data_IF_198509413598
#
_entry.id   IF_198509413598
#
_cell.length_a   1.000
_cell.length_b   1.000
_cell.length_c   1.000
_cell.angle_alpha   90.00
_cell.angle_beta   90.00
_cell.angle_gamma   90.00
#
_symmetry.space_group_name_H-M   'P 1'
#
loop_
_entity.id
_entity.type
_entity.pdbx_description
1 polymer ?
#
# COMPACT_ATOMS: atom_id res chain seq x y z
N UNK A 1 2.15 18.42 3.93
CA UNK A 1 1.97 16.68 3.11
C UNK A 1 3.24 16.60 2.22
N UNK A 2 3.77 17.68 1.70
CA UNK A 2 4.03 17.10 0.77
C UNK A 2 5.92 16.39 1.30
N UNK A 3 6.14 16.95 2.69
CA UNK A 3 7.74 16.34 3.31
C UNK A 3 7.08 14.77 3.66
N UNK A 4 5.97 14.31 3.64
CA UNK A 4 5.66 12.84 3.98
C UNK A 4 6.28 12.21 2.96
N UNK A 5 5.07 12.79 1.70
CA UNK A 5 5.54 12.35 0.41
C UNK A 5 7.00 12.01 0.42
N UNK A 6 7.88 13.16 0.42
CA UNK A 6 9.03 12.92 -0.17
C UNK A 6 9.87 11.85 0.53
N UNK A 7 9.46 11.79 2.09
CA UNK A 7 9.82 10.65 3.20
C UNK A 7 9.33 9.61 2.55
N UNK A 8 8.22 8.97 2.27
CA UNK A 8 7.58 7.79 1.76
C UNK A 8 8.51 7.29 0.36
N UNK A 9 8.63 8.27 -0.65
CA UNK A 9 9.57 8.48 -1.95
C UNK A 9 11.00 7.82 -1.58
N UNK A 10 11.28 8.51 -0.77
CA UNK A 10 13.09 8.00 -0.52
C UNK A 10 12.92 6.87 -0.10
N UNK A 11 12.36 6.87 1.07
CA UNK A 11 12.32 5.13 1.75
C UNK A 11 11.75 3.98 0.66
N UNK A 12 11.18 4.52 0.13
CA UNK A 12 10.60 2.78 -0.76
C UNK A 12 11.18 2.90 -1.97
N UNK A 13 12.38 3.47 -2.36
CA UNK A 13 12.90 4.05 -3.21
C UNK A 13 14.31 2.98 -2.80
N UNK A 14 14.70 3.46 -1.82
CA UNK A 14 15.92 2.89 -0.92
C UNK A 14 15.73 1.88 -0.87
N UNK A 15 14.40 0.79 -0.54
CA UNK A 15 14.04 -0.22 0.23
C UNK A 15 13.75 -0.65 -1.45
N UNK A 16 13.63 -0.10 -2.79
CA UNK A 16 13.37 -0.97 -3.84
C UNK A 16 14.68 -1.28 -4.35
N UNK A 17 15.75 -0.24 -4.20
CA UNK A 17 17.30 -0.55 -4.71
C UNK A 17 17.86 -1.37 -3.91
N UNK A 18 17.75 -1.38 -2.50
CA UNK A 18 18.98 -3.15 -1.85
C UNK A 18 17.71 -4.28 -2.17
N UNK A 19 17.36 -4.50 -3.16
CA UNK A 19 16.62 -5.50 -3.66
C UNK A 19 16.52 -5.72 -5.02
N UNK A 20 17.70 -5.20 -5.32
CA UNK A 20 18.49 -5.08 -6.88
C UNK A 20 19.13 -6.26 -6.67
N UNK A 21 20.63 -6.49 -5.98
CA UNK A 21 21.22 -7.19 -6.16
C UNK A 21 20.33 -8.62 -6.28
N UNK A 22 19.33 -8.87 -5.18
CA UNK A 22 18.88 -9.75 -5.12
C UNK A 22 17.39 -10.76 -6.35
N UNK A 23 17.77 -10.19 -7.36
CA UNK A 23 16.98 -10.30 -8.51
C UNK A 23 16.72 -11.16 -8.90
N UNK A 24 17.93 -11.97 -9.47
CA UNK A 24 18.50 -12.95 -9.83
C UNK A 24 17.53 -14.64 -8.53
N UNK A 25 16.61 -13.89 -7.78
CA UNK A 25 16.20 -14.97 -6.98
C UNK A 25 14.60 -14.38 -7.25
N UNK A 26 13.61 -15.40 -7.79
CA UNK A 26 12.53 -15.13 -8.02
C UNK A 26 11.76 -14.62 -6.74
N UNK A 27 11.89 -14.96 -5.33
CA UNK A 27 11.97 -14.54 -4.25
C UNK A 27 11.81 -12.87 -3.72
N UNK A 28 12.74 -12.78 -4.26
CA UNK A 28 13.26 -10.65 -4.45
C UNK A 28 12.16 -9.89 -5.34
N UNK A 29 11.82 -10.97 -6.39
CA UNK A 29 11.12 -9.84 -7.94
C UNK A 29 9.74 -9.17 -7.38
N UNK A 30 8.68 -10.17 -6.27
CA UNK A 30 7.57 -9.69 -6.13
C UNK A 30 7.98 -8.34 -5.16
N UNK A 31 8.83 -8.35 -3.47
CA UNK A 31 9.33 -7.29 -3.53
C UNK A 31 9.72 -6.34 -3.81
N UNK A 32 10.51 -6.62 -4.89
CA UNK A 32 10.99 -5.32 -5.59
C UNK A 32 9.82 -4.65 -6.33
N UNK A 33 9.01 -5.19 -6.65
CA UNK A 33 8.22 -4.87 -7.85
C UNK A 33 7.27 -3.89 -7.04
N UNK A 34 6.35 -4.50 -5.48
CA UNK A 34 5.72 -3.82 -4.60
C UNK A 34 6.68 -2.54 -4.29
N UNK A 35 8.17 -2.40 -4.33
CA UNK A 35 8.84 -1.03 -4.15
C UNK A 35 8.81 -0.46 -4.84
N UNK A 36 8.78 -0.77 -5.99
CA UNK A 36 9.24 -0.09 -7.85
C UNK A 36 7.18 0.63 -7.89
N UNK A 37 6.41 0.01 -7.83
CA UNK A 37 5.02 0.31 -7.83
C UNK A 37 4.79 1.45 -6.93
N UNK A 38 5.51 1.42 -5.62
CA UNK A 38 5.28 2.42 -4.59
C UNK A 38 5.83 3.82 -4.73
N UNK A 39 7.19 3.35 -5.50
CA UNK A 39 8.06 4.63 -5.29
C UNK A 39 7.60 5.29 -6.46
N UNK A 40 6.74 4.65 -7.73
CA UNK A 40 6.35 5.42 -8.83
C UNK A 40 4.87 6.12 -8.26
N UNK A 41 4.14 5.10 -7.93
CA UNK A 41 2.71 5.88 -7.20
C UNK A 41 3.13 7.28 -6.13
N UNK A 42 4.05 7.04 -5.36
CA UNK A 42 4.68 8.14 -4.65
C UNK A 42 5.14 9.25 -5.28
N UNK A 43 5.87 8.92 -6.40
CA UNK A 43 6.70 9.72 -6.74
C UNK A 43 6.05 10.81 -7.87
N UNK A 44 5.05 10.22 -8.65
CA UNK A 44 3.74 10.87 -9.43
C UNK A 44 3.04 12.02 -8.54
N UNK A 45 3.04 11.66 -7.07
CA UNK A 45 2.18 12.68 -6.27
C UNK A 45 2.92 13.62 -6.06
N UNK A 46 4.38 14.16 -6.14
CA UNK A 46 5.26 15.43 -5.89
C UNK A 46 4.38 16.35 -6.77
N UNK A 47 4.35 17.94 -6.45
CA UNK A 47 3.49 18.12 -7.23
C UNK A 47 4.23 18.47 -8.40
N UNK A 48 5.72 18.60 -9.04
CA UNK A 48 6.52 19.09 -9.68
C UNK A 48 6.28 17.81 -10.73
N UNK A 49 6.50 16.68 -10.24
CA UNK A 49 6.16 15.78 -11.32
C UNK A 49 5.10 15.50 -11.29
N UNK A 50 3.94 15.65 -11.14
CA UNK A 50 2.49 15.46 -11.00
C UNK A 50 1.80 16.31 -12.31
N UNK A 51 2.40 18.06 -12.21
CA UNK A 51 2.30 18.68 -13.33
C UNK A 51 2.84 18.08 -14.72
N UNK A 52 4.14 18.05 -14.51
CA UNK A 52 4.57 17.55 -15.28
C UNK A 52 4.50 16.45 -16.43
N UNK A 53 3.91 15.08 -15.29
CA UNK A 53 3.31 13.81 -16.27
C UNK A 53 1.91 14.42 -16.65
N UNK A 54 1.40 15.08 -15.96
CA UNK A 54 -0.45 15.67 -16.32
C UNK A 54 -0.38 16.12 -17.32
N UNK A 55 0.09 17.07 -17.65
CA UNK A 55 0.48 17.76 -18.92
C UNK A 55 0.84 16.68 -19.91
N UNK A 56 0.88 15.41 -19.90
CA UNK A 56 1.53 14.76 -21.23
C UNK A 56 0.05 14.42 -21.14
N UNK A 57 -0.97 14.47 -21.08
CA UNK A 57 -2.40 13.63 -21.04
C UNK A 57 -2.95 14.71 -21.47
N UNK A 58 -4.21 14.57 -22.34
CA UNK A 58 -5.32 15.06 -22.70
C UNK A 58 -6.13 15.40 -21.59
N UNK A 59 -6.25 14.51 -20.79
CA UNK A 59 -7.33 14.48 -19.73
C UNK A 59 -6.44 15.47 -18.44
N UNK A 60 -6.55 15.99 -17.37
CA UNK A 60 -6.16 16.53 -16.66
C UNK A 60 -6.32 15.28 -15.44
N UNK A 61 -5.59 15.23 -14.13
CA UNK A 61 -5.53 14.33 -13.48
C UNK A 61 -5.73 12.79 -13.89
N UNK A 62 -4.45 12.45 -14.93
CA UNK A 62 -4.90 11.18 -15.33
C UNK A 62 -3.72 10.74 -14.32
N UNK A 63 -2.54 11.79 -14.34
CA UNK A 63 -1.51 10.76 -13.16
C UNK A 63 -1.94 10.85 -11.82
N UNK A 64 -2.94 11.08 -11.21
CA UNK A 64 -3.62 10.64 -9.75
C UNK A 64 -3.93 9.14 -9.67
N UNK A 65 -4.87 8.96 -11.12
CA UNK A 65 -5.29 7.55 -11.64
C UNK A 65 -4.17 6.85 -11.66
N UNK A 66 -3.10 7.13 -12.25
CA UNK A 66 -2.08 6.09 -12.22
C UNK A 66 -1.86 5.94 -11.49
N UNK A 67 -1.18 7.12 -10.42
CA UNK A 67 -0.28 6.88 -9.21
C UNK A 67 -1.31 5.95 -8.31
N UNK A 68 -2.78 5.99 -8.13
CA UNK A 68 -3.27 5.40 -7.27
C UNK A 68 -3.65 3.60 -7.43
N UNK A 69 -3.69 3.17 -9.40
CA UNK A 69 -3.68 2.27 -9.52
C UNK A 69 -2.14 1.40 -9.15
N UNK A 70 -1.32 1.92 -9.40
CA UNK A 70 0.19 1.80 -8.94
C UNK A 70 0.18 1.30 -7.62
N UNK A 71 0.04 2.32 -6.47
CA UNK A 71 -0.50 2.14 -4.92
C UNK A 71 -1.38 0.79 -4.83
N UNK A 72 -2.19 0.31 -5.29
CA UNK A 72 -3.44 -0.59 -5.70
C UNK A 72 -2.67 -2.08 -5.47
N UNK A 73 -1.48 -1.91 -6.75
CA UNK A 73 -0.80 -2.88 -6.84
C UNK A 73 0.29 -3.20 -6.60
N UNK A 74 0.73 -2.32 -5.44
CA UNK A 74 1.99 -2.15 -4.79
C UNK A 74 1.80 -2.88 -3.19
N UNK A 75 0.40 -2.15 -2.68
CA UNK A 75 0.28 -2.53 -1.62
C UNK A 75 -0.71 -4.45 -1.96
N UNK A 76 -0.94 -5.13 -2.71
CA UNK A 76 -1.80 -6.05 -3.12
C UNK A 76 -0.13 -6.98 -3.22
N UNK A 77 0.66 -6.79 -3.95
CA UNK A 77 1.85 -7.81 -3.80
C UNK A 77 2.66 -7.70 -2.63
N UNK A 78 2.82 -6.37 -2.09
CA UNK A 78 3.08 -6.68 -0.47
C UNK A 78 2.19 -7.57 0.30
N UNK A 79 0.78 -7.34 0.04
CA UNK A 79 0.24 -8.33 1.56
C UNK A 79 -0.08 -9.65 0.98
N UNK A 80 0.58 -10.16 -0.27
CA UNK A 80 0.60 -11.54 -0.85
C UNK A 80 2.13 -11.82 -0.05
N UNK A 81 3.42 -11.00 -0.04
CA UNK A 81 4.77 -11.09 0.46
C UNK A 81 4.71 -11.21 2.28
N UNK A 82 3.81 -10.65 2.69
CA UNK A 82 3.45 -10.59 4.14
C UNK A 82 2.42 -11.75 4.27
N UNK A 83 1.90 -12.44 3.45
CA UNK A 83 1.24 -13.79 3.97
C UNK A 83 1.69 -14.76 3.43
N UNK A 84 2.75 -14.39 2.65
CA UNK A 84 3.88 -16.25 2.48
C UNK A 84 4.85 -16.06 3.70
N UNK A 85 5.09 -14.90 4.07
CA UNK A 85 6.08 -14.47 5.13
C UNK A 85 5.91 -15.60 6.39
N UNK A 86 3.99 -15.13 6.55
CA UNK A 86 3.12 -15.59 7.75
C UNK A 86 2.52 -16.94 7.62
N UNK A 87 2.86 -17.79 5.94
CA UNK A 87 2.23 -19.16 5.53
C UNK A 87 0.90 -19.08 5.64
N UNK A 88 0.61 -17.95 5.55
CA UNK A 88 -1.21 -17.80 5.71
C UNK A 88 -1.87 -17.87 4.54
N UNK A 89 -2.42 -19.04 4.17
CA UNK A 89 -2.70 -19.76 3.27
C UNK A 89 -4.20 -19.19 2.56
N UNK A 90 -5.07 -19.13 3.93
CA UNK A 90 -6.38 -18.28 3.47
C UNK A 90 -6.26 -16.43 2.92
N UNK A 91 -5.11 -16.18 3.98
CA UNK A 91 -5.38 -14.84 2.83
C UNK A 91 -4.49 -14.40 1.62
N UNK A 92 -3.96 -15.79 1.31
CA UNK A 92 -2.81 -15.74 -0.38
C UNK A 92 -4.16 -16.11 -1.09
N UNK A 93 -5.27 -17.32 -0.87
CA UNK A 93 -6.42 -17.34 -1.33
C UNK A 93 -7.36 -16.03 -1.72
N UNK A 94 -7.45 -15.14 -0.93
CA UNK A 94 -8.58 -13.92 -0.67
C UNK A 94 -7.51 -13.04 -1.16
N UNK A 95 -6.71 -12.50 -1.90
CA UNK A 95 -5.86 -11.51 -2.28
C UNK A 95 -5.19 -12.32 -3.78
N UNK A 96 -4.48 -13.65 -3.73
CA UNK A 96 -4.01 -14.10 -5.06
C UNK A 96 -4.66 -14.89 -5.56
N UNK A 97 -5.43 -15.46 -4.98
CA UNK A 97 -6.38 -16.56 -5.50
C UNK A 97 -7.41 -16.00 -6.67
N UNK A 98 -8.34 -16.57 -7.10
CA UNK A 98 -9.61 -15.84 -7.94
C UNK A 98 -10.45 -15.01 -7.49
N UNK A 99 -10.92 -15.20 -6.15
CA UNK A 99 -11.71 -14.19 -5.66
C UNK A 99 -10.95 -12.78 -5.10
N UNK A 100 -9.60 -12.95 -5.09
CA UNK A 100 -9.17 -11.75 -4.53
C UNK A 100 -8.22 -11.25 -6.00
N UNK A 101 -8.04 -11.62 -6.60
CA UNK A 101 -7.87 -11.17 -8.47
C UNK A 101 -9.28 -10.29 -8.80
N UNK A 102 -10.17 -11.11 -8.71
CA UNK A 102 -11.79 -10.93 -9.30
C UNK A 102 -11.91 -9.18 -8.44
N UNK A 103 -11.84 -9.07 -7.09
CA UNK A 103 -11.83 -7.71 -6.17
C UNK A 103 -11.18 -7.26 -6.52
N UNK A 104 -9.62 -7.44 -7.14
CA UNK A 104 -9.08 -6.63 -7.60
C UNK A 104 -8.81 -5.50 -8.73
N UNK A 105 -9.70 -6.21 -9.72
CA UNK A 105 -10.54 -6.10 -11.38
C UNK A 105 -11.28 -5.28 -10.91
N UNK A 106 -12.31 -5.37 -10.27
CA UNK A 106 -13.85 -5.06 -10.23
C UNK A 106 -13.12 -3.47 -9.62
N UNK A 107 -12.07 -3.49 -8.20
CA UNK A 107 -11.88 -2.18 -8.27
C UNK A 107 -11.14 -1.26 -8.88
N UNK A 108 -10.29 -1.43 -9.69
CA UNK A 108 -9.84 -1.19 -10.92
C UNK A 108 -10.52 -0.21 -11.75
N UNK A 109 -11.57 -1.27 -12.38
CA UNK A 109 -13.03 -1.23 -13.72
C UNK A 109 -13.85 -0.04 -12.72
N UNK A 110 -14.25 -0.07 -11.45
CA UNK A 110 -15.08 1.22 -10.47
C UNK A 110 -13.48 2.23 -10.62
N UNK A 111 -12.67 2.26 -10.22
CA UNK A 111 -12.18 3.41 -10.01
C UNK A 111 -11.78 4.56 -11.24
N UNK A 112 -11.60 3.29 -12.56
CA UNK A 112 -11.69 3.54 -13.84
C UNK A 112 -12.89 4.29 -14.21
N UNK A 113 -13.97 3.91 -14.10
CA UNK A 113 -15.20 4.27 -14.33
C UNK A 113 -15.73 5.71 -13.53
N UNK A 114 -15.70 5.67 -12.18
CA UNK A 114 -15.64 6.75 -11.12
C UNK A 114 -14.55 7.75 -11.27
N UNK A 115 -13.61 7.76 -11.64
CA UNK A 115 -12.78 9.08 -12.35
C UNK A 115 -13.23 9.40 -13.63
N UNK A 116 -13.50 8.73 -14.74
CA UNK A 116 -14.10 9.07 -16.09
C UNK A 116 -15.16 10.10 -15.92
N UNK A 117 -16.47 10.55 -14.71
CA UNK A 117 -16.64 10.98 -14.26
C UNK A 117 -16.63 11.83 -13.48
N UNK A 118 -15.27 12.19 -13.03
CA UNK A 118 -14.97 13.68 -12.13
C UNK A 118 -14.99 14.67 -12.98
N UNK A 119 -15.11 16.09 -13.01
CA UNK A 119 -14.82 16.92 -13.62
C UNK A 119 -13.82 18.00 -12.41
N UNK A 120 -12.62 18.01 -13.48
CA UNK A 120 -11.51 18.33 -12.23
C UNK A 120 -10.13 18.94 -13.55
N UNK A 121 -11.23 20.37 -13.72
CA UNK A 121 -10.02 21.37 -14.79
C UNK A 121 -8.77 21.53 -14.87
N UNK A 122 -8.14 21.47 -13.29
CA UNK A 122 -6.83 22.01 -12.99
C UNK A 122 -6.21 20.76 -12.35
N UNK A 123 -4.87 20.92 -12.39
CA UNK A 123 -3.95 19.57 -11.81
C UNK A 123 -4.04 19.91 -10.08
N UNK A 124 -4.38 18.73 -9.78
CA UNK A 124 -4.35 19.06 -8.12
C UNK A 124 -3.52 17.33 -8.00
N UNK A 125 -2.79 17.32 -7.17
CA UNK A 125 -2.29 15.99 -6.65
C UNK A 125 -3.29 15.45 -5.70
N UNK A 126 -3.42 14.07 -5.35
CA UNK A 126 -4.33 13.37 -4.75
C UNK A 126 -6.21 13.70 -5.11
N UNK A 127 -6.12 14.80 -5.75
CA UNK A 127 -7.32 15.60 -6.41
C UNK A 127 -7.48 16.37 -4.78
N UNK A 128 -6.91 16.78 -3.91
CA UNK A 128 -6.93 17.28 -3.07
C UNK A 128 -8.01 18.66 -3.15
N UNK A 129 -7.72 20.02 -4.13
CA UNK A 129 -8.54 21.00 -4.66
C UNK A 129 -10.21 20.46 -4.86
N UNK A 130 -10.63 18.56 -4.97
CA UNK A 130 -11.99 18.78 -5.58
C UNK A 130 -12.54 17.60 -4.71
N UNK A 131 -12.53 17.80 -3.41
CA UNK A 131 -12.33 17.05 -1.87
C UNK A 131 -13.88 17.24 -2.03
N UNK A 132 -14.39 18.31 -2.11
CA UNK A 132 -16.02 18.78 -2.27
C UNK A 132 -16.68 17.56 -3.18
N UNK A 133 -16.22 17.35 -4.22
CA UNK A 133 -16.64 16.75 -5.35
C UNK A 133 -17.31 15.07 -5.09
N UNK A 134 -18.39 14.90 -4.95
CA UNK A 134 -18.99 13.43 -4.64
C UNK A 134 -18.51 12.66 -5.74
N UNK A 135 -17.81 12.66 -6.86
CA UNK A 135 -17.49 11.71 -7.55
C UNK A 135 -16.49 11.41 -7.33
N UNK A 136 -15.45 12.21 -6.55
CA UNK A 136 -14.12 12.27 -6.35
C UNK A 136 -14.08 11.50 -5.31
N UNK A 137 -14.75 12.11 -4.38
CA UNK A 137 -14.77 11.60 -2.84
C UNK A 137 -15.75 9.91 -2.74
N UNK A 138 -16.30 9.40 -3.82
CA UNK A 138 -16.87 7.98 -4.44
C UNK A 138 -15.31 7.25 -4.40
N UNK A 139 -14.76 8.00 -6.17
CA UNK A 139 -13.30 7.23 -6.10
C UNK A 139 -12.25 6.79 -5.05
N UNK A 140 -11.84 7.96 -4.22
CA UNK A 140 -11.60 8.08 -3.36
C UNK A 140 -11.27 6.78 -2.41
N UNK A 141 -12.89 6.47 -2.09
CA UNK A 141 -13.37 5.78 -1.35
C UNK A 141 -12.95 4.61 -1.81
N UNK A 142 -13.58 4.05 -2.93
CA UNK A 142 -12.64 3.00 -3.89
C UNK A 142 -11.86 2.41 -3.41
N UNK A 143 -10.80 3.03 -3.48
CA UNK A 143 -9.12 2.92 -3.31
C UNK A 143 -8.98 3.04 -2.30
N UNK A 144 -9.46 3.39 -1.00
CA UNK A 144 -8.98 3.45 0.04
C UNK A 144 -10.00 1.84 0.95
N UNK A 145 -10.84 2.13 0.04
CA UNK A 145 -11.57 0.84 0.67
C UNK A 145 -11.01 -0.72 0.62
N UNK A 146 -10.70 -0.78 -1.10
CA UNK A 146 -9.92 -1.93 -1.14
C UNK A 146 -8.19 -1.61 -0.08
N UNK A 147 -7.23 -1.07 0.42
CA UNK A 147 -6.99 -1.20 0.92
C UNK A 147 -7.32 -1.86 2.31
N UNK A 148 -8.37 -0.69 2.74
CA UNK A 148 -8.62 -1.01 3.78
C UNK A 148 -9.45 -2.63 3.92
N UNK A 149 -9.88 -3.22 3.03
CA UNK A 149 -10.25 -4.99 2.80
C UNK A 149 -8.53 -6.03 3.30
N UNK A 150 -7.38 -4.89 2.35
CA UNK A 150 -6.41 -5.69 2.06
C UNK A 150 -6.06 -5.72 4.05
N UNK A 151 -5.44 -4.61 4.41
CA UNK A 151 -5.69 -4.55 6.16
C UNK A 151 -6.18 -5.47 6.75
N UNK A 152 -7.76 -5.57 6.80
CA UNK A 152 -8.44 -6.10 7.67
C UNK A 152 -7.98 -7.76 7.48
N UNK A 153 -7.37 -8.48 6.26
CA UNK A 153 -7.38 -9.67 6.01
C UNK A 153 -5.74 -9.88 6.60
N UNK A 154 -5.01 -8.91 6.69
CA UNK A 154 -3.51 -8.66 7.58
C UNK A 154 -3.36 -8.64 8.98
N UNK A 155 -4.74 -8.07 9.44
CA UNK A 155 -3.79 -7.68 10.84
C UNK A 155 -4.21 -8.64 11.96
N UNK A 156 -5.44 -9.82 11.91
CA UNK A 156 -5.24 -10.35 12.48
C UNK A 156 -4.14 -11.69 12.65
N UNK A 157 -3.86 -11.76 11.61
CA UNK A 157 -2.58 -12.52 11.46
C UNK A 157 -1.13 -11.85 11.73
N UNK A 158 -0.91 -10.37 11.50
CA UNK A 158 0.37 -9.92 12.24
C UNK A 158 -0.01 -9.82 13.71
N UNK A 159 -0.99 -9.53 14.19
CA UNK A 159 -1.70 -9.21 15.78
C UNK A 159 -1.02 -10.80 16.61
N UNK A 160 -1.19 -11.74 16.09
CA UNK A 160 -0.86 -12.95 16.46
C UNK A 160 0.47 -13.51 16.24
N UNK A 161 1.32 -12.63 14.98
CA UNK A 161 2.70 -13.03 14.75
C UNK A 161 3.55 -11.97 15.89
N UNK A 162 2.76 -11.02 16.10
CA UNK A 162 3.78 -9.97 16.89
C UNK A 162 3.54 -10.63 18.44
N UNK A 163 2.90 -11.48 18.64
CA UNK A 163 2.76 -12.03 20.16
C UNK A 163 2.91 -13.36 20.46
N UNK A 164 3.70 -14.04 19.17
CA UNK A 164 4.67 -15.20 19.28
C UNK A 164 6.34 -14.57 19.96
N UNK A 165 6.91 -15.52 20.74
CA UNK A 165 8.15 -15.45 21.12
C UNK A 165 9.08 -16.40 20.28
N UNK A 166 10.49 -15.73 19.83
CA UNK A 166 11.38 -15.47 20.74
C UNK A 166 12.21 -14.17 19.65
N UNK A 167 11.82 -13.53 18.52
CA UNK A 167 12.64 -12.14 18.26
C UNK A 167 11.74 -10.67 18.28
N UNK A 168 12.68 -9.91 19.60
CA UNK A 168 11.80 -8.80 19.70
C UNK A 168 11.65 -7.94 18.04
N UNK A 169 12.49 -7.87 17.13
CA UNK A 169 12.37 -6.80 16.01
C UNK A 169 11.89 -7.62 15.46
N UNK A 170 11.18 -9.07 15.19
CA UNK A 170 10.54 -9.27 14.43
C UNK A 170 8.82 -9.12 14.98
N UNK A 171 8.49 -8.78 16.23
CA UNK A 171 7.45 -8.63 16.75
C UNK A 171 6.92 -6.76 16.61
N UNK A 172 8.45 -6.41 16.84
CA UNK A 172 7.84 -5.16 16.74
C UNK A 172 7.91 -4.82 15.23
N UNK A 173 8.29 -5.04 14.00
CA UNK A 173 7.96 -5.46 12.57
C UNK A 173 6.61 -5.47 12.47
N UNK A 174 6.14 -6.79 13.18
CA UNK A 174 4.38 -7.48 13.34
C UNK A 174 3.50 -6.10 13.93
N UNK A 175 4.12 -5.91 15.03
CA UNK A 175 3.31 -4.83 15.71
C UNK A 175 2.91 -3.19 14.70
N UNK A 176 4.07 -3.35 14.20
CA UNK A 176 3.97 -1.88 12.81
C UNK A 176 3.25 -2.00 12.21
N UNK A 177 3.54 -3.11 11.30
CA UNK A 177 2.80 -3.45 10.37
C UNK A 177 0.98 -3.49 10.66
N UNK A 178 0.66 -4.20 12.08
CA UNK A 178 -0.73 -4.31 12.20
C UNK A 178 -1.19 -3.34 12.79
N UNK A 179 -0.36 -2.35 13.58
CA UNK A 179 -0.89 -0.52 13.67
C UNK A 179 -1.32 0.01 12.37
N UNK A 180 -0.12 -0.51 11.41
CA UNK A 180 -0.53 0.29 9.86
C UNK A 180 -1.64 -0.18 9.46
N UNK A 181 -1.89 -1.05 9.19
CA UNK A 181 -3.07 -2.25 8.35
C UNK A 181 -4.16 -1.81 9.21
N UNK A 182 -4.08 -1.52 10.78
CA UNK A 182 -5.54 -0.85 11.26
C UNK A 182 -5.87 0.41 11.62
N UNK A 183 -4.68 1.03 11.62
CA UNK A 183 -5.22 2.72 10.68
C UNK A 183 -5.42 2.73 8.96
N UNK A 184 -5.09 1.90 8.32
CA UNK A 184 -5.89 1.96 6.79
C UNK A 184 -7.11 1.17 6.85
N UNK A 185 -7.36 0.06 7.14
CA UNK A 185 -8.71 0.03 7.94
C UNK A 185 -10.10 1.34 8.09
N UNK A 186 -9.65 1.70 9.96
CA UNK A 186 -10.05 2.74 10.12
C UNK A 186 -10.25 4.27 9.39
N UNK A 187 -9.34 4.61 8.25
CA UNK A 187 -9.19 5.18 7.34
C UNK A 187 -10.45 5.04 6.23
N UNK A 188 -10.62 3.75 5.96
CA UNK A 188 -11.68 3.10 4.90
C UNK A 188 -12.98 3.68 5.40
N UNK A 189 -12.83 3.29 6.56
CA UNK A 189 -14.25 3.66 7.67
C UNK A 189 -14.95 4.98 8.01
N UNK A 190 -13.43 5.98 7.85
CA UNK A 190 -13.70 7.39 7.92
C UNK A 190 -14.34 7.90 6.66
N UNK A 191 -13.58 7.17 5.36
CA UNK A 191 -14.17 7.82 3.92
C UNK A 191 -15.55 7.51 3.61
N UNK A 192 -15.69 6.43 4.22
CA UNK A 192 -17.47 5.25 3.77
C UNK A 192 -18.33 7.05 5.23
N UNK A 193 -17.83 6.88 5.71
CA UNK A 193 -18.46 8.11 6.48
C UNK A 193 -18.30 9.15 6.27
N UNK A 194 -17.32 9.78 5.56
CA UNK A 194 -17.78 11.21 5.16
C UNK A 194 -18.36 11.31 3.89
N UNK A 195 -18.47 10.31 2.88
CA UNK A 195 -19.66 10.41 2.01
C UNK A 195 -21.21 10.95 2.68
N UNK A 196 -21.41 11.14 4.13
CA UNK A 196 -22.36 11.22 4.60
C UNK A 196 -21.88 12.59 6.01
N UNK A 197 -20.74 12.94 5.98
CA UNK A 197 -20.69 14.17 6.90
C UNK A 197 -19.06 14.50 6.84
N UNK A 198 -19.24 16.07 6.73
CA UNK A 198 -18.73 17.14 5.78
C UNK A 198 -17.24 17.05 6.90
N UNK A 199 -15.75 17.47 6.65
CA UNK A 199 -15.03 17.77 7.62
C UNK A 199 -13.99 16.45 7.87
N UNK A 200 -14.85 15.56 7.46
CA UNK A 200 -13.80 13.77 7.67
C UNK A 200 -12.65 13.53 6.54
N UNK A 201 -12.30 14.23 5.80
CA UNK A 201 -11.40 14.43 4.59
C UNK A 201 -10.18 14.28 5.09
N UNK A 202 -9.56 15.93 5.70
CA UNK A 202 -8.74 16.42 6.33
C UNK A 202 -7.91 15.62 7.30
N UNK A 203 -8.53 15.34 8.19
CA UNK A 203 -8.51 14.46 9.16
C UNK A 203 -7.91 12.80 8.93
N UNK A 204 -8.48 12.09 7.64
CA UNK A 204 -7.97 10.86 6.87
C UNK A 204 -7.04 10.59 6.32
N UNK A 205 -6.72 12.23 6.14
CA UNK A 205 -5.12 12.41 5.03
C UNK A 205 -3.91 12.43 6.22
N UNK A 206 -4.21 12.95 7.43
CA UNK A 206 -3.25 12.90 8.08
C UNK A 206 -2.94 11.62 8.69
N UNK A 207 -4.16 10.44 9.07
CA UNK A 207 -4.42 8.73 9.10
C UNK A 207 -3.49 8.13 8.49
N UNK A 208 -3.75 8.39 6.66
CA UNK A 208 -3.23 7.84 5.73
C UNK A 208 -1.64 8.25 5.54
N UNK A 209 -1.18 9.30 6.14
CA UNK A 209 0.60 9.55 5.99
C UNK A 209 1.13 8.76 7.47
N UNK A 210 0.47 8.43 8.32
CA UNK A 210 0.49 7.86 9.86
C UNK A 210 0.33 6.45 9.37
N UNK A 211 0.03 5.59 8.35
CA UNK A 211 -0.31 4.65 7.89
C UNK A 211 0.54 4.32 7.22
N UNK A 212 1.44 4.82 6.39
CA UNK A 212 2.41 5.03 5.32
C UNK A 212 3.67 4.84 6.12
N UNK A 213 3.70 5.49 7.55
CA UNK A 213 4.80 5.94 8.35
C UNK A 213 4.80 4.09 8.79
N UNK A 214 3.65 3.56 9.74
CA UNK A 214 4.14 2.57 10.34
C UNK A 214 4.59 1.31 9.07
N UNK A 215 4.10 1.27 8.23
CA UNK A 215 4.07 0.43 7.26
C UNK A 215 5.27 0.12 7.08
N UNK A 216 5.37 1.03 6.33
CA UNK A 216 7.56 1.46 6.23
C UNK A 216 8.16 1.31 6.84
N UNK A 217 8.08 1.71 8.37
CA UNK A 217 8.99 0.92 9.86
C UNK A 217 9.10 0.01 10.05
N UNK A 218 7.65 -0.68 9.72
CA UNK A 218 7.59 -1.97 9.93
C UNK A 218 8.46 -3.05 8.87
N UNK A 219 8.34 -2.18 7.40
CA UNK A 219 8.95 -3.13 6.58
C UNK A 219 10.36 -3.18 6.84
N UNK A 220 10.99 -2.09 7.44
CA UNK A 220 12.72 -1.93 7.54
C UNK A 220 12.76 -2.59 8.70
N UNK A 221 11.91 -2.96 9.76
CA UNK A 221 12.39 -3.10 11.13
C UNK A 221 11.97 -4.92 10.73
N UNK A 222 11.25 -5.61 9.66
CA UNK A 222 11.44 -6.65 8.95
C UNK A 222 12.81 -7.09 8.37
N UNK A 223 13.02 -6.26 7.53
CA UNK A 223 14.03 -6.12 6.89
C UNK A 223 15.38 -6.28 7.64
N UNK A 224 15.46 -5.48 8.71
CA UNK A 224 16.70 -5.22 9.85
C UNK A 224 16.28 -7.23 10.13
N UNK A 225 15.38 -7.35 10.94
CA UNK A 225 15.37 -8.96 11.45
C UNK A 225 15.82 -10.00 10.55
N UNK A 226 15.47 -9.45 9.24
CA UNK A 226 16.24 -11.15 8.56
C UNK A 226 18.06 -10.70 8.03
N UNK A 227 18.25 -9.41 7.74
CA UNK A 227 19.66 -9.15 8.00
C UNK A 227 20.33 -9.81 9.70
N UNK A 228 20.00 -9.34 10.66
CA UNK A 228 20.39 -9.98 11.83
C UNK A 228 20.53 -11.26 12.21
N UNK A 229 19.30 -12.30 11.67
CA UNK A 229 19.42 -13.71 12.20
C UNK A 229 19.52 -14.40 11.32
N UNK A 230 20.07 -13.93 10.01
CA UNK A 230 20.68 -14.44 8.91
C UNK A 230 20.93 -15.78 8.93
N UNK A 231 21.25 -16.71 9.82
CA UNK A 231 22.34 -17.70 10.40
C UNK A 231 21.29 -18.77 10.99
N UNK A 232 20.15 -19.06 11.53
CA UNK A 232 19.87 -20.57 11.97
C UNK A 232 18.63 -21.28 11.59
N UNK A 233 17.56 -20.08 11.20
CA UNK A 233 16.36 -20.99 10.75
C UNK A 233 15.86 -20.78 9.04
N UNK A 234 16.17 -19.84 8.25
CA UNK A 234 15.68 -19.75 6.96
C UNK A 234 16.26 -21.14 6.18
N UNK A 235 17.52 -21.21 6.44
CA UNK A 235 18.22 -22.79 5.54
C UNK A 235 17.17 -23.92 6.16
N UNK A 236 16.21 -23.85 7.46
CA UNK A 236 15.53 -25.02 7.94
C UNK A 236 14.35 -25.31 6.77
N UNK A 237 13.60 -23.80 5.90
CA UNK A 237 12.74 -24.37 5.06
C UNK A 237 13.08 -24.38 4.04
N UNK A 238 14.47 -23.86 3.24
CA UNK A 238 14.90 -23.98 2.09
C UNK A 238 15.18 -25.56 1.59
N UNK A 239 15.45 -26.46 2.47
CA UNK A 239 15.66 -28.14 2.51
C UNK A 239 14.55 -28.70 3.27
N UNK A 240 13.53 -28.39 3.57
CA UNK A 240 12.30 -29.37 3.25
C UNK A 240 11.46 -29.64 2.25
N UNK A 241 12.60 -30.31 1.52
CA UNK A 241 11.38 -31.09 0.28
C UNK A 241 10.71 -32.33 1.12
N UNK A 242 9.38 -32.22 1.31
CA UNK A 242 8.48 -33.19 1.14
C UNK A 242 7.25 -32.75 0.77
#
# INVERSE_FOLDING_TARGET
>A
MEILFFVVVLVSAVMTLTRIPGLSHSLNQSIFLSGLCAAVAFGLMLPAVYEFVDNLFLRTNFTDLFAKLALLLAINILVCEIARALRNTRVLRLTAGISGKTILVLTFVLALLLFAFTDTPEPSPGLGAYIDDPMVLAYNTVIVAYIGYLGALLVGPLVRDARTPPQKLRQAASALLAAGFSLAIFRAVLMVAGLAIDGLYEFGQIISGITALLVISGLVSAWMALRKYETSRIRQSALRIR
#
